data_IF_297607281393
#
_entry.id   IF_297607281393
#
_cell.length_a   1.000
_cell.length_b   1.000
_cell.length_c   1.000
_cell.angle_alpha   90.00
_cell.angle_beta   90.00
_cell.angle_gamma   90.00
#
_symmetry.space_group_name_H-M   'P 1'
#
loop_
_entity.id
_entity.type
_entity.pdbx_description
1 polymer ?
#
# COMPACT_ATOMS: atom_id res chain seq x y z
N UNK A 1 20.44 10.34 -18.98
CA UNK A 1 18.74 9.44 -19.04
C UNK A 1 18.39 8.79 -20.50
N UNK A 2 17.56 7.77 -20.30
CA UNK A 2 17.33 6.75 -21.13
C UNK A 2 15.69 7.08 -21.58
N UNK A 3 14.83 7.11 -22.08
CA UNK A 3 13.75 6.77 -22.61
C UNK A 3 13.13 5.84 -23.88
N UNK A 4 12.80 4.74 -23.26
CA UNK A 4 13.04 3.58 -24.41
C UNK A 4 11.34 3.57 -24.82
N UNK A 5 11.33 3.13 -25.65
CA UNK A 5 9.61 2.90 -26.31
C UNK A 5 9.64 0.79 -27.00
N UNK A 6 8.44 0.90 -26.24
CA UNK A 6 7.76 -0.50 -26.40
C UNK A 6 6.44 -0.41 -26.99
N UNK A 7 5.97 -1.72 -27.81
CA UNK A 7 4.39 -2.27 -27.70
C UNK A 7 4.01 -2.93 -26.47
N UNK A 8 2.48 -2.98 -26.41
CA UNK A 8 2.11 -3.72 -25.23
C UNK A 8 2.33 -5.10 -25.32
N UNK A 9 2.10 -5.64 -26.77
CA UNK A 9 2.88 -7.23 -27.29
C UNK A 9 3.86 -7.51 -26.86
N UNK A 10 4.64 -6.41 -27.33
CA UNK A 10 6.66 -6.52 -27.02
C UNK A 10 6.62 -7.03 -25.64
N UNK A 11 6.39 -6.27 -24.46
CA UNK A 11 6.40 -6.47 -23.29
C UNK A 11 5.55 -7.47 -22.64
N UNK A 12 4.23 -7.78 -22.82
CA UNK A 12 3.74 -9.28 -22.76
C UNK A 12 4.83 -10.28 -22.99
N UNK A 13 4.90 -10.49 -24.68
CA UNK A 13 6.15 -11.31 -24.70
C UNK A 13 7.47 -11.20 -24.22
N UNK A 14 8.14 -10.44 -23.50
CA UNK A 14 9.25 -9.97 -22.87
C UNK A 14 9.47 -10.02 -21.60
N UNK A 15 9.18 -10.90 -20.43
CA UNK A 15 9.15 -10.35 -19.03
C UNK A 15 10.61 -9.75 -18.63
N UNK A 16 11.37 -9.63 -18.97
CA UNK A 16 12.61 -8.62 -19.30
C UNK A 16 12.48 -7.39 -19.32
N UNK A 17 11.71 -6.86 -19.87
CA UNK A 17 11.24 -5.30 -19.98
C UNK A 17 9.87 -4.96 -18.60
N UNK A 18 9.63 -5.68 -17.66
CA UNK A 18 8.55 -5.56 -16.75
C UNK A 18 9.86 -5.34 -15.61
N UNK A 19 10.91 -5.84 -15.87
CA UNK A 19 12.70 -5.54 -14.31
C UNK A 19 12.62 -3.75 -14.21
N UNK A 20 12.80 -3.20 -12.96
CA UNK A 20 13.45 -2.09 -12.81
C UNK A 20 14.90 -1.86 -12.99
N UNK A 21 14.86 -0.91 -13.91
CA UNK A 21 15.94 -0.30 -14.09
C UNK A 21 16.73 0.97 -13.54
N UNK A 22 17.79 0.20 -12.23
CA UNK A 22 17.72 1.19 -11.46
C UNK A 22 18.28 2.30 -11.89
N UNK A 23 18.85 3.17 -12.29
CA UNK A 23 19.31 4.62 -12.81
C UNK A 23 17.70 5.26 -13.91
N UNK A 24 18.58 6.24 -14.86
CA UNK A 24 17.36 7.55 -14.98
C UNK A 24 16.72 7.03 -16.16
N UNK A 25 16.01 5.89 -15.90
CA UNK A 25 15.48 5.21 -17.28
C UNK A 25 14.08 5.34 -17.38
N UNK A 26 13.36 5.67 -18.40
CA UNK A 26 11.77 4.76 -18.26
C UNK A 26 11.65 4.44 -19.57
N UNK A 27 10.30 3.72 -19.65
CA UNK A 27 10.10 3.01 -20.89
C UNK A 27 8.61 3.07 -21.00
N UNK A 28 8.06 3.48 -22.21
CA UNK A 28 6.84 3.98 -22.89
C UNK A 28 6.31 2.90 -23.12
N UNK A 29 4.99 2.06 -23.21
CA UNK A 29 4.37 1.05 -23.47
C UNK A 29 3.65 2.00 -24.60
N UNK A 30 3.35 1.33 -25.39
CA UNK A 30 2.21 1.67 -26.37
C UNK A 30 1.20 0.45 -26.54
N UNK A 31 -0.26 0.70 -25.92
CA UNK A 31 -1.17 -0.26 -26.07
C UNK A 31 -2.29 0.22 -27.37
N UNK A 32 -2.12 -1.33 -28.14
CA UNK A 32 -3.05 -1.02 -29.33
C UNK A 32 -4.52 -0.03 -29.41
N UNK A 33 -5.10 -0.64 -27.86
CA UNK A 33 -6.72 -0.35 -27.60
C UNK A 33 -6.34 -0.52 -25.65
N UNK A 34 -7.60 -0.18 -25.24
CA UNK A 34 -7.70 -0.25 -24.06
C UNK A 34 -7.83 -1.80 -23.38
N UNK A 35 -8.09 -3.32 -24.50
CA UNK A 35 -8.22 -4.31 -23.45
C UNK A 35 -6.57 -4.55 -23.51
N UNK A 36 -5.63 -4.21 -24.14
CA UNK A 36 -4.57 -4.63 -24.28
C UNK A 36 -3.73 -3.86 -23.29
N UNK A 37 -4.43 -2.42 -23.09
CA UNK A 37 -3.57 -1.49 -22.03
C UNK A 37 -4.25 -2.52 -20.26
N UNK A 38 -5.35 -3.09 -20.46
CA UNK A 38 -5.56 -3.36 -19.08
C UNK A 38 -4.83 -5.22 -18.91
N UNK A 39 -4.81 -5.84 -20.02
CA UNK A 39 -3.80 -6.92 -20.15
C UNK A 39 -2.35 -6.82 -19.59
N UNK A 40 -1.58 -5.65 -19.88
CA UNK A 40 -0.31 -4.96 -19.16
C UNK A 40 -0.59 -4.42 -18.08
N UNK A 41 -1.28 -3.78 -17.35
CA UNK A 41 -1.76 -3.47 -16.15
C UNK A 41 -1.40 -4.60 -15.14
N UNK A 42 -2.60 -5.57 -15.97
CA UNK A 42 -2.55 -6.80 -15.22
C UNK A 42 -1.55 -8.12 -15.00
N UNK A 43 -0.48 -7.94 -15.89
CA UNK A 43 0.60 -8.51 -15.71
C UNK A 43 2.14 -7.82 -15.24
N UNK A 44 1.93 -6.50 -14.64
CA UNK A 44 2.66 -5.85 -14.04
C UNK A 44 2.88 -6.48 -12.25
N UNK A 45 3.82 -6.51 -12.17
CA UNK A 45 4.36 -6.96 -11.00
C UNK A 45 4.07 -6.13 -9.60
N UNK A 46 3.40 -6.43 -8.34
CA UNK A 46 3.45 -5.28 -7.15
C UNK A 46 4.31 -3.89 -7.22
N UNK A 47 3.92 -3.22 -7.40
CA UNK A 47 4.14 -1.25 -7.24
C UNK A 47 3.90 -0.56 -5.89
N UNK A 48 5.54 0.53 -5.80
CA UNK A 48 4.80 1.41 -4.69
C UNK A 48 4.08 2.06 -5.13
N UNK A 49 4.06 2.85 -6.26
CA UNK A 49 2.94 3.26 -6.55
C UNK A 49 2.35 3.21 -7.98
N UNK A 50 1.14 3.56 -8.33
CA UNK A 50 0.56 4.22 -9.63
C UNK A 50 0.33 5.54 -9.68
N UNK A 51 0.18 5.87 -11.03
CA UNK A 51 -0.64 7.38 -11.33
C UNK A 51 -1.65 6.98 -12.71
N UNK A 52 -2.80 6.97 -12.90
CA UNK A 52 -3.42 7.40 -13.94
C UNK A 52 -3.72 8.92 -13.96
N UNK A 53 -3.25 9.16 -15.47
CA UNK A 53 -3.53 10.16 -16.17
C UNK A 53 -4.70 10.30 -16.72
N UNK A 54 -6.02 10.86 -16.35
CA UNK A 54 -7.14 10.62 -16.79
C UNK A 54 -8.71 11.75 -16.20
N UNK A 55 -9.82 11.67 -16.97
CA UNK A 55 -10.60 12.57 -16.71
C UNK A 55 -11.32 11.78 -15.92
N UNK A 56 -12.85 11.87 -15.52
CA UNK A 56 -13.64 11.46 -14.50
C UNK A 56 -14.49 10.29 -15.57
N UNK A 57 -14.59 10.79 -16.27
CA UNK A 57 -15.24 10.05 -17.70
C UNK A 57 -14.44 8.56 -17.72
N UNK A 58 -13.49 8.73 -18.41
CA UNK A 58 -12.41 7.88 -18.62
C UNK A 58 -12.47 7.05 -17.31
N UNK A 59 -12.48 7.09 -16.02
CA UNK A 59 -12.28 6.28 -14.84
C UNK A 59 -13.85 5.82 -14.66
N UNK A 60 -14.72 6.46 -14.96
CA UNK A 60 -16.20 5.98 -14.96
C UNK A 60 -16.69 4.73 -16.30
N UNK A 61 -15.74 5.17 -17.46
CA UNK A 61 -15.92 3.96 -18.19
C UNK A 61 -15.26 2.84 -18.23
N UNK A 62 -14.07 3.29 -17.84
CA UNK A 62 -12.83 2.17 -17.79
C UNK A 62 -12.40 1.59 -16.28
N UNK A 63 -13.99 1.34 -15.51
CA UNK A 63 -13.77 0.31 -14.02
C UNK A 63 -12.85 -0.99 -14.25
N UNK A 64 -12.53 -1.58 -15.13
CA UNK A 64 -11.44 -2.89 -15.26
C UNK A 64 -10.39 -1.96 -15.34
N UNK A 65 -9.64 -1.48 -16.56
CA UNK A 65 -8.41 -0.42 -16.07
C UNK A 65 -8.26 -0.24 -14.72
N UNK A 66 -9.23 0.19 -13.92
CA UNK A 66 -8.94 1.31 -12.75
C UNK A 66 -8.61 0.06 -11.51
N UNK A 67 -9.63 -0.92 -11.46
CA UNK A 67 -9.33 -2.39 -10.87
C UNK A 67 -7.76 -3.10 -11.22
N UNK A 68 -7.31 -2.79 -11.95
CA UNK A 68 -6.24 -3.53 -12.44
C UNK A 68 -5.09 -2.87 -11.93
N UNK A 69 -5.22 -1.56 -12.20
CA UNK A 69 -3.95 -0.43 -11.47
C UNK A 69 -4.28 -0.59 -10.49
N UNK A 70 -5.33 -0.54 -9.19
CA UNK A 70 -5.75 -0.37 -8.08
C UNK A 70 -4.85 -1.67 -7.52
N UNK A 71 -4.98 -2.78 -7.95
CA UNK A 71 -4.51 -4.13 -7.02
C UNK A 71 -3.30 -4.31 -7.43
N UNK A 72 -2.58 -3.51 -8.22
CA UNK A 72 -0.98 -3.69 -8.00
C UNK A 72 -0.01 -2.82 -7.42
N UNK A 73 -0.75 -1.79 -6.83
CA UNK A 73 0.05 -0.83 -6.11
C UNK A 73 -0.02 -0.44 -4.69
N UNK A 74 0.15 0.31 -3.78
CA UNK A 74 -0.17 0.75 -2.42
C UNK A 74 -0.61 1.85 -2.32
N UNK A 75 -0.25 3.07 -3.28
CA UNK A 75 -0.77 4.14 -3.40
C UNK A 75 -1.21 4.32 -4.56
N UNK A 76 -2.05 4.62 -5.46
CA UNK A 76 -2.75 4.47 -6.32
C UNK A 76 -3.59 6.96 -6.15
N UNK A 77 -2.62 7.21 -7.67
CA UNK A 77 -2.54 8.67 -7.11
C UNK A 77 -3.64 8.93 -9.10
N UNK A 78 -4.22 10.21 -8.88
CA UNK A 78 -5.03 10.53 -10.05
C UNK A 78 -4.56 11.82 -9.98
N UNK A 79 -4.10 12.41 -11.75
CA UNK A 79 -3.15 13.10 -12.33
C UNK A 79 -2.39 14.40 -11.43
N UNK A 80 -1.46 13.29 -10.84
CA UNK A 80 -0.35 13.90 -10.13
C UNK A 80 1.05 13.03 -10.10
N UNK A 81 1.69 13.38 -10.29
CA UNK A 81 3.59 12.69 -9.96
C UNK A 81 3.55 12.24 -8.30
N UNK A 82 4.10 10.95 -8.35
CA UNK A 82 4.18 10.54 -6.68
C UNK A 82 5.46 11.42 -6.12
N UNK A 83 5.65 12.36 -5.97
CA UNK A 83 6.36 13.57 -5.53
C UNK A 83 6.49 13.38 -4.22
N UNK A 84 7.48 13.08 -3.28
CA UNK A 84 6.82 12.88 -1.53
C UNK A 84 5.95 12.11 -0.82
N UNK A 85 5.72 12.20 0.31
CA UNK A 85 5.19 11.72 1.43
C UNK A 85 4.70 12.10 2.67
N UNK A 86 3.40 12.53 2.75
CA UNK A 86 2.95 13.37 4.12
C UNK A 86 3.07 12.44 5.65
N UNK A 87 3.57 13.06 6.64
CA UNK A 87 3.17 11.93 7.96
C UNK A 87 2.02 12.16 8.47
N UNK A 88 1.10 11.12 8.14
CA UNK A 88 -0.32 11.32 7.93
C UNK A 88 -0.72 9.76 8.44
N UNK A 89 -1.97 9.68 9.26
CA UNK A 89 -2.17 8.44 9.39
C UNK A 89 -2.97 7.47 8.35
N UNK A 90 -2.97 8.43 7.16
CA UNK A 90 -3.92 7.86 5.41
C UNK A 90 -2.66 7.25 4.74
N UNK A 91 -1.44 7.89 4.67
CA UNK A 91 -0.41 7.61 4.25
C UNK A 91 0.24 5.95 3.89
N UNK A 92 0.08 5.47 2.79
CA UNK A 92 0.75 3.83 2.49
C UNK A 92 1.71 4.13 1.20
N UNK A 93 3.00 3.77 2.22
CA UNK A 93 4.20 3.62 1.65
C UNK A 93 4.43 2.45 1.68
N UNK A 94 4.06 1.45 0.51
CA UNK A 94 4.19 -0.05 0.38
C UNK A 94 3.55 -0.23 -0.97
N UNK A 95 3.31 -1.74 -0.59
CA UNK A 95 2.33 -2.33 -1.69
C UNK A 95 2.41 -3.90 -2.26
N UNK A 96 1.86 -4.26 -3.03
CA UNK A 96 2.30 -5.73 -3.26
C UNK A 96 3.43 -6.48 -2.98
N UNK A 97 3.44 -7.29 -3.08
CA UNK A 97 5.39 -8.43 -3.39
C UNK A 97 5.08 -8.17 -4.78
N UNK A 98 6.17 -7.13 -5.48
CA UNK A 98 7.62 -7.57 -4.87
C UNK A 98 7.90 -5.94 -4.21
N UNK A 99 6.88 -4.81 -3.86
CA UNK A 99 6.61 -3.94 -3.72
C UNK A 99 7.64 -3.75 -2.54
N UNK A 100 6.62 -4.38 -0.96
CA UNK A 100 7.07 -4.78 -0.15
C UNK A 100 6.68 -6.34 0.66
N UNK A 101 7.72 -6.95 1.25
CA UNK A 101 7.43 -7.61 1.90
C UNK A 101 6.47 -8.08 2.54
N UNK A 102 5.79 -7.38 2.71
CA UNK A 102 4.39 -7.04 3.97
C UNK A 102 3.66 -6.02 3.83
N UNK A 103 2.96 -5.70 2.62
CA UNK A 103 2.17 -4.58 2.78
C UNK A 103 0.87 -4.13 3.99
N UNK A 104 0.98 -4.88 4.96
CA UNK A 104 0.01 -4.20 5.86
C UNK A 104 0.54 -2.78 6.93
N UNK A 105 2.32 -2.67 6.33
CA UNK A 105 2.89 -2.22 7.32
C UNK A 105 3.24 -1.22 5.94
N UNK A 106 3.03 0.34 6.01
CA UNK A 106 4.15 1.01 5.68
C UNK A 106 5.83 1.47 5.96
N UNK A 107 6.08 1.93 5.08
CA UNK A 107 7.60 2.30 5.69
C UNK A 107 8.06 3.61 6.10
N UNK A 108 6.72 4.91 5.88
CA UNK A 108 6.76 5.89 6.26
C UNK A 108 5.13 6.34 6.95
N UNK A 109 5.07 7.29 7.58
CA UNK A 109 3.99 7.99 7.80
C UNK A 109 4.00 7.57 9.56
N UNK A 110 2.80 7.78 10.19
CA UNK A 110 2.27 7.56 11.37
C UNK A 110 2.51 6.02 11.70
N UNK A 111 1.82 5.33 11.08
CA UNK A 111 1.49 3.80 10.73
C UNK A 111 3.20 2.86 10.49
N UNK A 112 4.16 3.72 10.81
CA UNK A 112 5.41 2.90 10.14
C UNK A 112 5.94 2.44 11.35
N UNK A 113 5.71 2.43 12.65
CA UNK A 113 6.40 1.63 14.15
C UNK A 113 5.73 0.66 13.81
N UNK A 114 4.56 0.47 13.15
CA UNK A 114 4.50 -1.02 13.35
C UNK A 114 4.99 -2.13 12.98
N UNK A 115 5.73 -1.88 11.71
CA UNK A 115 6.64 -2.50 11.41
C UNK A 115 7.58 -3.29 12.49
N UNK A 116 7.53 -2.39 13.12
CA UNK A 116 9.03 -2.73 14.37
C UNK A 116 8.60 -3.40 15.58
N UNK A 117 7.21 -3.60 15.87
CA UNK A 117 6.45 -4.01 16.64
C UNK A 117 5.71 -5.57 16.47
N UNK A 118 5.52 -6.11 17.71
CA UNK A 118 4.70 -7.31 17.33
C UNK A 118 3.93 -7.33 18.84
N UNK A 119 2.59 -7.82 18.26
CA UNK A 119 1.91 -8.27 19.42
C UNK A 119 2.23 -8.89 20.45
N UNK A 120 1.58 -8.67 21.72
CA UNK A 120 2.11 -9.65 22.59
C UNK A 120 1.00 -10.10 23.78
N UNK A 121 0.23 -11.60 23.71
CA UNK A 121 -0.83 -11.50 24.36
C UNK A 121 -0.33 -12.10 25.97
N UNK A 122 -0.86 -11.69 27.16
CA UNK A 122 -1.10 -11.96 28.52
C UNK A 122 -1.80 -13.06 28.96
N UNK A 123 -1.79 -14.17 28.98
CA UNK A 123 -2.71 -14.81 29.49
C UNK A 123 -2.51 -16.04 30.90
N UNK A 124 -3.79 -15.83 32.02
CA UNK A 124 -3.68 -16.01 33.38
C UNK A 124 -2.07 -15.32 33.98
N UNK A 125 -2.01 -14.11 33.74
CA UNK A 125 -1.11 -13.18 34.34
C UNK A 125 -2.18 -12.59 35.76
N UNK A 126 -2.02 -12.62 36.81
CA UNK A 126 -2.40 -12.06 37.76
C UNK A 126 -2.54 -10.37 37.49
N UNK A 127 -3.50 -9.64 37.83
CA UNK A 127 -3.50 -8.03 37.07
C UNK A 127 -2.65 -7.43 37.94
N UNK A 128 -1.97 -7.39 39.36
CA UNK A 128 -0.78 -6.75 39.43
C UNK A 128 0.43 -7.18 39.05
N UNK A 129 0.76 -7.99 38.34
CA UNK A 129 1.97 -8.69 37.31
C UNK A 129 2.19 -7.88 36.06
N UNK A 130 0.69 -7.32 35.56
CA UNK A 130 0.49 -7.08 33.84
C UNK A 130 1.31 -5.63 34.51
N UNK A 131 1.65 -5.45 32.75
CA UNK A 131 1.94 -3.56 32.27
C UNK A 131 1.31 -2.61 32.85
N UNK A 132 1.39 -1.76 33.17
CA UNK A 132 0.59 -0.58 33.49
C UNK A 132 -0.48 -0.39 32.25
N UNK A 133 0.28 -0.66 30.85
CA UNK A 133 -0.97 -0.51 29.92
C UNK A 133 -2.14 -1.59 29.53
N UNK A 134 -2.12 -2.80 30.61
CA UNK A 134 -3.08 -3.65 30.86
C UNK A 134 -3.95 -3.99 32.10
N UNK A 135 -3.09 -3.34 33.17
CA UNK A 135 -3.73 -3.49 34.32
C UNK A 135 -5.54 -2.98 33.89
N UNK A 136 -6.26 -3.51 35.13
CA UNK A 136 -7.72 -3.25 35.17
C UNK A 136 -7.84 -1.85 35.19
N UNK A 137 -7.29 -1.11 36.12
CA UNK A 137 -7.29 -0.06 36.71
C UNK A 137 -6.96 1.00 35.80
N UNK A 138 -6.44 0.40 35.00
CA UNK A 138 -6.32 1.59 33.57
C UNK A 138 -5.14 3.19 34.21
N UNK A 139 -4.10 2.98 35.28
CA UNK A 139 -3.21 3.56 35.78
C UNK A 139 -3.15 4.71 34.77
N UNK A 140 -2.70 4.72 33.40
CA UNK A 140 -1.86 5.62 32.80
C UNK A 140 -3.41 6.35 31.91
N UNK A 141 -4.72 6.03 32.53
CA UNK A 141 -5.56 7.20 31.81
C UNK A 141 -5.83 6.62 30.12
N UNK A 142 -4.89 5.49 29.43
CA UNK A 142 -5.16 5.57 28.21
C UNK A 142 -6.13 4.83 27.44
N UNK A 143 -6.83 5.32 25.94
CA UNK A 143 -8.06 4.59 25.36
C UNK A 143 -7.15 2.92 25.04
N UNK A 144 -8.17 2.29 25.36
CA UNK A 144 -8.11 0.86 25.20
C UNK A 144 -8.85 0.03 24.66
N UNK A 145 -9.42 -0.83 23.61
CA UNK A 145 -10.56 -1.78 23.77
C UNK A 145 -10.33 -3.04 25.01
N UNK A 146 -11.55 -3.28 25.59
CA UNK A 146 -11.96 -3.93 26.47
C UNK A 146 -13.11 -4.10 26.03
N UNK A 147 -13.16 -5.96 25.92
CA UNK A 147 -14.83 -6.46 25.59
C UNK A 147 -15.04 -6.13 24.08
N UNK A 148 -14.06 -5.43 23.35
CA UNK A 148 -14.76 -5.40 21.80
C UNK A 148 -14.89 -3.99 21.84
N UNK A 149 -14.96 -3.01 22.96
CA UNK A 149 -15.63 -1.50 23.48
C UNK A 149 -14.10 -0.74 23.71
N UNK A 150 -14.07 0.92 22.80
CA UNK A 150 -13.52 1.56 23.20
C UNK A 150 -13.50 2.08 24.68
N UNK A 151 -12.57 2.13 25.20
CA UNK A 151 -12.82 2.82 26.43
C UNK A 151 -11.65 2.89 27.26
N UNK A 152 -11.98 4.30 28.10
CA UNK A 152 -10.51 4.51 29.08
C UNK A 152 -11.19 4.49 30.79
N UNK A 153 -12.15 3.56 31.01
CA UNK A 153 -12.69 2.91 31.84
C UNK A 153 -11.73 1.86 32.29
N UNK A 154 -12.08 1.55 33.91
CA UNK A 154 -11.44 0.55 34.62
C UNK A 154 -12.36 -0.36 33.85
N UNK A 155 -12.05 -1.52 34.50
CA UNK A 155 -12.51 -3.27 34.47
C UNK A 155 -13.05 -3.47 35.64
N UNK A 156 -13.84 -3.58 35.86
CA UNK A 156 -14.79 -3.92 37.37
C UNK A 156 -14.68 -5.18 37.22
#
# INVERSE_FOLDING_TARGET
>A
PTIATATGQALLNNPVLLQEVFGPYAIIIRCKDMAEMIEVAKNLEGQLTSTLMATENDIINNDTLVEAVKNICGRFILNSVPTGVEVCLSMQHGGPFPASTDARFGSVGADGIKRFARPIAFQNWSNNLLPDELKDENPLNIWRTVNNELTRAAVL
#
